data_IF_156096102566
#
_entry.id   IF_156096102566
#
_cell.length_a   1.000
_cell.length_b   1.000
_cell.length_c   1.000
_cell.angle_alpha   90.00
_cell.angle_beta   90.00
_cell.angle_gamma   90.00
#
_symmetry.space_group_name_H-M   'P 1'
#
loop_
_entity.id
_entity.type
_entity.pdbx_description
1 polymer ?
#
# COMPACT_ATOMS: atom_id res chain seq x y z
N UNK A 1 37.86 -40.20 66.36
CA UNK A 1 37.08 -39.74 67.77
C UNK A 1 35.78 -39.11 66.79
N UNK A 2 34.26 -39.57 66.98
CA UNK A 2 33.54 -38.80 66.31
C UNK A 2 33.02 -39.45 64.89
N UNK A 3 32.35 -40.20 64.98
CA UNK A 3 30.77 -40.88 65.52
C UNK A 3 29.66 -40.20 64.22
N UNK A 4 29.11 -40.75 63.52
CA UNK A 4 28.47 -40.71 62.33
C UNK A 4 27.14 -41.54 62.56
N UNK A 5 26.26 -40.78 63.03
CA UNK A 5 24.54 -41.23 63.21
C UNK A 5 24.03 -41.21 61.62
N UNK A 6 23.59 -41.76 61.14
CA UNK A 6 23.09 -42.40 60.13
C UNK A 6 21.64 -41.86 60.04
N UNK A 7 21.03 -41.46 59.40
CA UNK A 7 19.36 -41.53 59.94
C UNK A 7 18.70 -41.45 58.46
N UNK A 8 18.42 -43.40 58.64
CA UNK A 8 17.48 -44.07 57.69
C UNK A 8 16.05 -43.27 57.73
N UNK A 9 16.05 -42.57 56.69
CA UNK A 9 14.20 -42.17 56.47
C UNK A 9 14.04 -42.90 55.15
N UNK A 10 12.93 -43.67 56.24
CA UNK A 10 11.94 -44.69 55.62
C UNK A 10 10.90 -44.26 54.59
N UNK A 11 11.29 -44.11 53.49
CA UNK A 11 9.98 -43.67 52.50
C UNK A 11 8.62 -44.53 52.20
N UNK A 12 7.92 -44.07 52.94
CA UNK A 12 6.80 -44.78 52.98
C UNK A 12 6.28 -43.91 51.90
N UNK A 13 5.46 -45.58 51.02
CA UNK A 13 4.68 -45.53 49.62
C UNK A 13 3.56 -45.38 50.01
N UNK A 14 3.06 -44.33 49.16
CA UNK A 14 1.40 -43.71 48.81
C UNK A 14 1.16 -44.59 47.61
N UNK A 15 0.11 -45.28 48.15
CA UNK A 15 -0.81 -46.22 47.20
C UNK A 15 -1.14 -45.13 45.70
N UNK A 16 -0.96 -46.02 44.78
CA UNK A 16 -1.11 -45.13 43.68
C UNK A 16 -2.69 -45.03 43.11
N UNK A 17 -3.32 -43.61 42.97
CA UNK A 17 -4.40 -43.42 42.53
C UNK A 17 -4.28 -43.02 41.19
N UNK A 18 -4.34 -44.34 40.55
CA UNK A 18 -4.63 -44.20 38.80
C UNK A 18 -5.73 -43.80 38.45
N UNK A 19 -5.54 -42.22 37.84
CA UNK A 19 -6.44 -41.54 37.43
C UNK A 19 -5.93 -41.54 35.85
N UNK A 20 -6.66 -42.18 35.38
CA UNK A 20 -7.42 -42.69 34.38
C UNK A 20 -7.57 -41.23 33.48
N UNK A 21 -6.74 -40.73 32.83
CA UNK A 21 -7.14 -39.61 31.96
C UNK A 21 -7.75 -40.20 30.72
N UNK A 22 -8.70 -40.24 30.26
CA UNK A 22 -9.39 -40.58 29.25
C UNK A 22 -9.50 -39.23 28.40
N UNK A 23 -8.45 -38.99 27.95
CA UNK A 23 -8.40 -38.18 26.35
C UNK A 23 -9.08 -38.34 26.00
N UNK A 24 -10.46 -37.44 26.20
CA UNK A 24 -11.59 -37.42 24.68
C UNK A 24 -11.12 -36.57 23.79
N UNK A 25 -9.99 -37.14 23.13
CA UNK A 25 -9.74 -36.50 21.76
C UNK A 25 -11.20 -36.86 21.18
N UNK A 26 -11.79 -35.61 21.03
CA UNK A 26 -13.21 -35.46 20.00
C UNK A 26 -12.21 -35.02 19.19
N UNK A 27 -12.44 -35.81 17.93
CA UNK A 27 -11.95 -35.54 16.69
C UNK A 27 -12.87 -34.44 15.93
N UNK A 28 -12.79 -33.44 16.08
CA UNK A 28 -13.25 -32.40 15.19
C UNK A 28 -12.94 -32.20 14.01
N UNK A 29 -13.38 -33.46 13.40
CA UNK A 29 -12.98 -34.00 11.66
C UNK A 29 -14.13 -33.66 11.31
N UNK A 30 -15.09 -33.20 11.12
CA UNK A 30 -16.06 -33.16 10.22
C UNK A 30 -15.92 -32.20 9.07
N UNK A 31 -15.08 -32.55 8.75
CA UNK A 31 -14.32 -31.99 7.10
C UNK A 31 -15.89 -32.34 5.89
N UNK A 32 -16.51 -31.37 6.36
CA UNK A 32 -18.03 -31.38 5.07
C UNK A 32 -16.74 -30.63 3.85
N UNK A 33 -16.87 -31.35 2.96
CA UNK A 33 -16.53 -30.68 1.70
C UNK A 33 -17.39 -30.10 1.03
N UNK A 34 -17.41 -29.34 0.28
CA UNK A 34 -18.09 -28.40 -0.42
C UNK A 34 -18.77 -29.02 -1.44
N UNK A 35 -19.81 -28.74 -1.74
CA UNK A 35 -20.68 -29.42 -2.47
C UNK A 35 -20.40 -28.77 -4.01
N UNK A 36 -20.30 -29.47 -5.20
CA UNK A 36 -20.02 -28.50 -6.67
C UNK A 36 -21.09 -27.84 -7.01
N UNK A 37 -22.01 -28.56 -6.47
CA UNK A 37 -23.52 -27.32 -6.91
C UNK A 37 -23.39 -25.93 -5.97
N UNK A 38 -23.03 -25.94 -4.76
CA UNK A 38 -22.64 -25.14 -3.50
C UNK A 38 -21.88 -24.12 -4.21
N UNK A 39 -20.46 -24.02 -4.87
CA UNK A 39 -19.68 -23.54 -6.01
C UNK A 39 -19.99 -22.88 -7.10
N UNK A 40 -20.87 -23.47 -7.62
CA UNK A 40 -22.33 -23.61 -8.81
C UNK A 40 -22.27 -22.26 -8.60
N UNK A 41 -23.37 -22.42 -7.56
CA UNK A 41 -24.17 -21.08 -7.03
C UNK A 41 -23.98 -19.74 -6.80
N UNK A 42 -22.37 -19.97 -5.98
CA UNK A 42 -21.95 -19.03 -5.89
C UNK A 42 -21.47 -17.88 -6.75
N UNK A 43 -20.56 -19.22 -7.85
CA UNK A 43 -19.99 -18.27 -8.89
C UNK A 43 -21.01 -17.79 -9.62
N UNK A 44 -21.91 -18.49 -9.63
CA UNK A 44 -23.25 -17.11 -10.61
C UNK A 44 -23.60 -16.36 -9.88
N UNK A 45 -23.71 -16.51 -8.06
CA UNK A 45 -24.17 -14.92 -7.71
C UNK A 45 -23.18 -14.24 -7.70
N UNK A 46 -21.51 -14.50 -8.06
CA UNK A 46 -20.93 -13.73 -7.91
C UNK A 46 -20.56 -12.95 -8.95
N UNK A 47 -20.95 -13.76 -10.16
CA UNK A 47 -20.92 -13.26 -11.57
C UNK A 47 -21.91 -12.06 -11.82
N UNK A 48 -23.22 -12.22 -11.46
CA UNK A 48 -24.39 -11.11 -11.55
C UNK A 48 -23.91 -10.15 -10.56
N UNK A 49 -23.51 -9.72 -9.64
CA UNK A 49 -23.15 -9.35 -8.73
C UNK A 49 -22.19 -8.54 -9.18
N UNK A 50 -20.90 -9.16 -10.10
CA UNK A 50 -19.86 -8.56 -10.56
C UNK A 50 -20.45 -7.60 -11.97
N UNK A 51 -21.46 -8.54 -12.38
CA UNK A 51 -22.07 -7.48 -13.97
C UNK A 51 -22.62 -6.39 -13.49
N UNK A 52 -23.52 -5.96 -12.20
CA UNK A 52 -24.18 -4.74 -12.04
C UNK A 52 -22.94 -4.16 -11.97
N UNK A 53 -22.47 -4.49 -10.96
CA UNK A 53 -21.42 -3.20 -10.19
C UNK A 53 -20.18 -2.89 -10.92
N UNK A 54 -19.66 -3.46 -12.17
CA UNK A 54 -18.10 -3.26 -12.69
C UNK A 54 -18.74 -2.23 -13.44
N UNK A 55 -19.80 -2.03 -14.40
CA UNK A 55 -19.59 -0.72 -15.16
C UNK A 55 -19.36 0.40 -14.16
N UNK A 56 -20.18 0.47 -13.47
CA UNK A 56 -19.73 1.90 -12.35
C UNK A 56 -18.94 2.36 -11.40
N UNK A 57 -18.05 1.13 -11.53
CA UNK A 57 -16.60 1.26 -10.76
C UNK A 57 -15.37 1.74 -11.42
N UNK A 58 -15.57 1.23 -12.92
CA UNK A 58 -15.02 1.74 -13.75
C UNK A 58 -14.90 3.30 -14.65
N UNK A 59 -16.46 4.10 -14.23
CA UNK A 59 -16.42 5.24 -14.97
C UNK A 59 -15.50 5.97 -13.66
N UNK A 60 -15.80 5.35 -12.55
CA UNK A 60 -15.39 6.35 -10.94
C UNK A 60 -14.01 6.09 -11.36
N UNK A 61 -12.82 5.37 -11.60
CA UNK A 61 -11.28 5.31 -11.73
C UNK A 61 -11.40 6.08 -12.79
N UNK A 62 -11.72 6.19 -13.63
CA UNK A 62 -12.17 7.58 -14.64
C UNK A 62 -11.75 8.65 -14.48
N UNK A 63 -12.95 8.76 -13.60
CA UNK A 63 -13.20 10.44 -12.94
C UNK A 63 -11.87 10.88 -11.98
N UNK A 64 -11.81 9.62 -11.11
CA UNK A 64 -10.55 9.95 -10.35
C UNK A 64 -9.32 10.61 -10.63
N UNK A 65 -8.97 9.35 -11.75
CA UNK A 65 -7.81 10.02 -12.59
C UNK A 65 -7.61 11.38 -13.27
N UNK A 66 -8.72 12.03 -13.86
CA UNK A 66 -8.85 13.39 -13.95
C UNK A 66 -8.92 14.37 -13.05
N UNK A 67 -9.07 13.98 -12.10
CA UNK A 67 -9.12 15.15 -11.21
C UNK A 67 -7.57 14.81 -10.26
N UNK A 68 -7.26 13.61 -10.28
CA UNK A 68 -5.49 13.56 -10.00
C UNK A 68 -4.80 14.57 -10.84
N UNK A 69 -4.96 14.34 -12.36
CA UNK A 69 -4.18 15.15 -13.03
C UNK A 69 -4.64 16.48 -13.31
N UNK A 70 -5.56 17.14 -12.69
CA UNK A 70 -5.98 18.33 -12.53
C UNK A 70 -5.32 19.40 -11.52
N UNK A 71 -5.20 18.11 -10.39
CA UNK A 71 -4.90 18.63 -9.39
C UNK A 71 -2.92 18.62 -9.65
N UNK A 72 -2.02 17.61 -10.32
CA UNK A 72 -0.79 18.05 -10.54
C UNK A 72 -0.59 19.04 -11.15
N UNK A 73 -1.62 19.82 -12.42
CA UNK A 73 -1.48 20.58 -13.04
C UNK A 73 -1.45 21.97 -12.02
N UNK A 74 -2.17 22.03 -11.57
CA UNK A 74 -2.66 23.03 -10.43
C UNK A 74 -1.36 23.75 -9.42
N UNK A 75 -0.47 21.91 -8.73
CA UNK A 75 0.75 22.02 -8.55
C UNK A 75 2.00 22.60 -9.66
N UNK A 76 2.16 22.07 -10.80
CA UNK A 76 2.71 22.64 -11.44
C UNK A 76 2.65 24.21 -12.16
N UNK A 77 1.56 24.76 -12.22
CA UNK A 77 1.18 26.51 -12.64
C UNK A 77 1.73 27.15 -11.03
N UNK A 78 1.82 26.66 -9.84
CA UNK A 78 2.18 27.21 -8.88
C UNK A 78 3.88 26.98 -8.43
N UNK A 79 4.02 25.97 -8.95
CA UNK A 79 5.65 26.18 -8.94
C UNK A 79 6.20 26.67 -10.02
N UNK A 80 5.86 27.05 -11.31
CA UNK A 80 6.45 27.53 -12.39
C UNK A 80 6.17 29.19 -11.83
N UNK A 81 5.21 29.79 -11.11
CA UNK A 81 5.04 31.18 -10.62
C UNK A 81 5.80 31.61 -10.13
N UNK A 82 6.31 30.38 -8.85
CA UNK A 82 7.28 30.72 -7.98
C UNK A 82 9.12 30.57 -8.63
N UNK A 83 9.19 29.89 -9.50
CA UNK A 83 10.09 29.69 -10.28
C UNK A 83 9.91 30.92 -11.09
N UNK A 84 9.25 31.99 -11.82
CA UNK A 84 9.13 32.82 -12.39
C UNK A 84 9.23 34.23 -11.47
N UNK A 85 9.46 34.27 -9.97
CA UNK A 85 9.43 35.08 -9.25
C UNK A 85 10.97 34.85 -9.45
N UNK A 86 11.90 34.11 -8.74
CA UNK A 86 12.89 34.00 -8.59
C UNK A 86 13.78 34.20 -9.63
N UNK A 87 13.59 33.63 -10.98
CA UNK A 87 14.40 33.95 -12.28
C UNK A 87 14.05 34.92 -13.08
N UNK A 88 12.65 35.01 -13.01
CA UNK A 88 12.21 36.50 -13.69
C UNK A 88 11.29 35.90 -15.21
N UNK A 89 11.59 35.34 -15.64
CA UNK A 89 10.59 34.12 -16.48
C UNK A 89 10.99 32.60 -16.36
N UNK A 90 9.53 32.23 -17.31
CA UNK A 90 9.36 30.80 -17.33
C UNK A 90 10.64 30.02 -18.21
N UNK A 91 10.37 28.85 -17.47
CA UNK A 91 11.53 27.68 -17.98
C UNK A 91 11.12 27.59 -19.48
N UNK A 92 12.02 27.99 -20.39
CA UNK A 92 12.29 27.41 -21.73
C UNK A 92 12.48 25.90 -22.12
N UNK A 93 13.53 25.98 -23.03
CA UNK A 93 13.99 24.82 -23.49
C UNK A 93 14.02 23.65 -22.68
N UNK A 94 13.95 23.78 -21.01
CA UNK A 94 14.49 22.95 -19.91
C UNK A 94 13.25 21.70 -19.61
N UNK A 95 11.90 23.22 -19.73
CA UNK A 95 10.36 22.47 -19.66
C UNK A 95 9.65 22.42 -18.34
N UNK A 96 9.23 21.69 -17.40
CA UNK A 96 9.10 21.39 -16.32
C UNK A 96 10.35 20.73 -15.56
N UNK A 97 11.69 20.11 -15.97
CA UNK A 97 12.66 19.75 -15.61
C UNK A 97 13.18 20.43 -14.22
N UNK A 98 13.57 22.30 -15.23
CA UNK A 98 13.80 23.13 -14.48
C UNK A 98 13.08 23.82 -13.12
N UNK A 99 11.97 22.78 -12.84
CA UNK A 99 11.35 23.10 -11.68
C UNK A 99 12.02 22.08 -10.27
N UNK A 100 12.74 20.97 -11.09
CA UNK A 100 13.77 20.17 -9.96
C UNK A 100 15.39 20.65 -10.40
N UNK A 101 15.54 20.40 -11.14
CA UNK A 101 16.94 20.97 -11.68
C UNK A 101 17.39 22.24 -12.02
N UNK A 102 18.42 23.12 -11.05
CA UNK A 102 18.32 24.52 -12.17
C UNK A 102 20.13 24.96 -12.50
N UNK A 103 20.48 23.85 -12.52
CA UNK A 103 21.96 23.60 -13.28
C UNK A 103 21.86 24.98 -14.86
N UNK A 104 22.70 25.80 -14.09
CA UNK A 104 22.96 26.84 -15.03
C UNK A 104 22.40 27.94 -14.96
N UNK A 105 21.01 28.20 -14.39
CA UNK A 105 19.86 29.09 -14.04
C UNK A 105 20.65 29.93 -13.38
N UNK A 106 20.24 31.29 -13.38
CA UNK A 106 20.72 32.22 -12.27
C UNK A 106 19.80 32.54 -11.52
N UNK A 107 19.72 33.26 -10.42
CA UNK A 107 18.66 33.50 -8.80
C UNK A 107 18.12 31.98 -9.11
N UNK A 108 18.11 30.80 -9.16
CA UNK A 108 17.27 29.54 -9.42
C UNK A 108 17.18 29.51 -7.86
N UNK A 109 16.58 29.24 -6.91
CA UNK A 109 16.56 29.03 -5.24
C UNK A 109 15.39 27.67 -5.06
N UNK A 110 15.17 26.64 -6.25
CA UNK A 110 14.37 25.84 -5.78
C UNK A 110 14.98 24.31 -5.43
N UNK A 111 14.46 23.26 -5.03
CA UNK A 111 13.62 22.87 -6.04
C UNK A 111 11.77 23.50 -5.76
N UNK A 112 11.10 23.17 -6.17
CA UNK A 112 9.74 23.99 -6.75
C UNK A 112 9.18 22.87 -6.63
N UNK A 113 9.32 21.42 -6.60
CA UNK A 113 8.43 20.66 -6.79
C UNK A 113 9.15 19.73 -5.43
N UNK A 114 7.56 18.83 -4.73
CA UNK A 114 8.35 18.42 -3.45
C UNK A 114 9.01 16.80 -3.96
N UNK A 115 8.78 16.36 -4.76
CA UNK A 115 9.90 15.36 -5.45
C UNK A 115 10.85 15.46 -6.17
N UNK A 116 12.17 15.29 -5.78
CA UNK A 116 13.32 15.35 -6.88
C UNK A 116 13.03 14.96 -8.30
N UNK A 117 11.74 14.90 -9.04
CA UNK A 117 11.68 14.18 -10.04
C UNK A 117 9.92 14.88 -10.87
N UNK A 118 9.87 15.13 -11.89
CA UNK A 118 8.91 15.59 -12.65
C UNK A 118 7.78 14.31 -12.13
N UNK A 119 6.90 13.90 -11.86
CA UNK A 119 5.64 12.88 -11.60
C UNK A 119 5.28 12.57 -13.38
N UNK A 120 4.99 11.35 -13.59
CA UNK A 120 3.96 10.89 -14.33
C UNK A 120 2.84 11.53 -14.29
N UNK A 121 1.98 11.16 -15.15
CA UNK A 121 0.29 12.19 -15.08
C UNK A 121 -0.65 10.11 -14.98
N UNK A 122 -1.67 10.07 -14.23
CA UNK A 122 -2.08 8.79 -13.76
C UNK A 122 -2.53 7.87 -15.01
N UNK A 123 -1.91 8.04 -16.05
CA UNK A 123 -2.03 7.17 -17.14
C UNK A 123 -0.57 6.89 -17.36
N UNK A 124 0.57 7.40 -16.68
CA UNK A 124 1.79 7.07 -16.93
C UNK A 124 2.51 7.59 -17.89
N UNK A 125 2.01 9.03 -18.43
CA UNK A 125 2.88 9.62 -19.24
C UNK A 125 3.56 10.76 -19.09
N UNK A 126 4.38 11.61 -19.31
CA UNK A 126 5.14 12.69 -18.90
C UNK A 126 4.23 13.73 -19.22
N UNK A 127 3.77 14.98 -18.39
CA UNK A 127 2.93 15.98 -18.59
C UNK A 127 4.05 16.64 -20.34
N UNK A 128 2.81 17.63 -20.62
CA UNK A 128 3.26 18.41 -22.01
C UNK A 128 3.60 20.03 -21.36
N UNK A 129 4.55 20.73 -21.59
CA UNK A 129 4.70 21.90 -20.86
C UNK A 129 4.87 22.98 -22.55
N UNK A 130 4.61 24.08 -22.62
CA UNK A 130 4.54 24.56 -23.62
C UNK A 130 4.47 25.93 -22.71
N UNK A 131 5.88 26.53 -22.72
CA UNK A 131 6.34 28.36 -22.59
C UNK A 131 5.67 29.14 -23.48
N UNK A 132 5.12 30.33 -23.67
CA UNK A 132 5.22 31.54 -24.33
C UNK A 132 4.87 31.02 -25.89
N UNK A 133 3.43 31.74 -26.11
CA UNK A 133 3.67 31.92 -27.59
C UNK A 133 4.84 32.29 -28.57
N UNK A 134 5.58 31.74 -29.16
CA UNK A 134 6.95 32.05 -30.17
C UNK A 134 7.62 30.80 -29.76
N UNK A 135 8.20 30.31 -29.55
CA UNK A 135 9.13 28.83 -29.25
C UNK A 135 8.18 27.85 -29.97
#
# INVERSE_FOLDING_TARGET
MHDNHGVTTKMKRLPGTGYALKSSLRALGSSSGFSLIELLVVIIILGLLAGLVGPRLFSRVGQSKQAAARAQIELFSAALDQYRLDVGSYPAGAGLEALVSGQGVPNWNGPYLKKNAVPLDPWGKPYQYKCCPGD
#
